data_IF_929691025115
#
_entry.id   IF_929691025115
#
_cell.length_a   1.000
_cell.length_b   1.000
_cell.length_c   1.000
_cell.angle_alpha   90.00
_cell.angle_beta   90.00
_cell.angle_gamma   90.00
#
_symmetry.space_group_name_H-M   'P 1'
#
loop_
_entity.id
_entity.type
_entity.pdbx_description
1 polymer ?
#
# COMPACT_ATOMS: atom_id res chain seq x y z
N UNK A 1 -52.08 2.38 31.74
CA UNK A 1 -50.89 1.90 32.66
C UNK A 1 -49.82 2.30 33.09
N UNK A 2 -49.47 3.31 33.92
CA UNK A 2 -48.19 3.59 33.57
C UNK A 2 -47.16 2.77 34.57
N UNK A 3 -45.76 2.33 33.86
CA UNK A 3 -44.98 1.82 34.71
C UNK A 3 -43.37 2.56 34.60
N UNK A 4 -43.30 3.70 35.22
CA UNK A 4 -41.86 4.31 35.32
C UNK A 4 -41.07 3.09 35.65
N UNK A 5 -39.50 2.89 35.25
CA UNK A 5 -38.55 2.39 36.11
C UNK A 5 -37.16 3.33 35.66
N UNK A 6 -37.46 3.74 37.43
CA UNK A 6 -36.29 4.80 37.66
C UNK A 6 -35.15 3.39 38.07
N UNK A 7 -34.13 3.67 37.65
CA UNK A 7 -32.72 2.88 37.55
C UNK A 7 -31.63 3.78 37.71
N UNK A 8 -31.30 4.10 39.02
CA UNK A 8 -29.73 5.15 38.72
C UNK A 8 -28.61 4.48 38.52
N UNK A 9 -27.43 5.22 38.12
CA UNK A 9 -26.54 4.83 37.13
C UNK A 9 -25.41 5.51 38.59
N UNK A 10 -24.74 4.31 39.53
CA UNK A 10 -23.33 4.20 40.62
C UNK A 10 -22.58 3.84 39.61
N UNK A 11 -21.59 5.19 39.23
CA UNK A 11 -20.41 5.27 39.25
C UNK A 11 -19.20 4.74 39.66
N UNK A 12 -18.81 3.60 39.64
CA UNK A 12 -17.57 2.58 39.83
C UNK A 12 -16.41 2.71 39.06
N UNK A 13 -15.86 3.80 39.36
CA UNK A 13 -14.04 4.60 39.27
C UNK A 13 -13.53 2.96 39.27
N UNK A 14 -12.88 2.22 38.11
CA UNK A 14 -12.29 0.93 38.38
C UNK A 14 -10.80 1.65 37.70
N UNK A 15 -9.65 1.60 38.74
CA UNK A 15 -8.68 1.98 38.91
C UNK A 15 -7.98 0.38 37.62
N UNK A 16 -7.35 0.82 36.44
CA UNK A 16 -6.13 0.20 36.10
C UNK A 16 -4.46 0.05 36.91
N UNK A 17 -4.37 -1.62 37.25
CA UNK A 17 -3.20 -1.61 37.82
C UNK A 17 -1.79 -1.70 36.76
N UNK A 18 -1.35 -0.69 37.55
CA UNK A 18 0.10 -0.66 36.55
C UNK A 18 0.84 -1.69 36.23
N UNK A 19 1.28 -1.70 34.57
CA UNK A 19 2.03 -2.71 34.29
C UNK A 19 3.56 -2.89 34.82
N UNK A 20 4.00 -4.24 35.36
CA UNK A 20 5.49 -4.15 35.87
C UNK A 20 6.55 -4.19 34.51
N UNK A 21 7.40 -3.15 34.68
CA UNK A 21 8.33 -3.11 33.71
C UNK A 21 8.95 -3.90 33.20
N UNK A 22 9.35 -4.33 32.44
CA UNK A 22 10.31 -5.30 32.01
C UNK A 22 11.82 -4.71 31.55
N UNK A 23 12.63 -4.91 32.29
CA UNK A 23 14.11 -4.38 31.85
C UNK A 23 14.38 -5.09 31.25
N UNK A 24 14.40 -4.82 29.97
CA UNK A 24 15.48 -5.56 29.14
C UNK A 24 17.52 -4.83 29.31
N UNK A 25 18.30 -5.99 29.59
CA UNK A 25 19.54 -5.78 29.92
C UNK A 25 20.13 -5.14 28.30
N UNK A 26 21.17 -3.47 28.66
CA UNK A 26 21.82 -3.20 27.49
C UNK A 26 23.01 -4.57 27.79
N UNK A 27 23.29 -4.73 25.96
CA UNK A 27 24.63 -5.36 26.10
C UNK A 27 25.41 -4.95 25.48
N UNK A 28 26.53 -4.12 26.31
CA UNK A 28 27.10 -3.70 26.21
C UNK A 28 28.41 -4.29 25.00
N UNK A 29 28.63 -4.31 23.94
CA UNK A 29 30.04 -5.15 23.07
C UNK A 29 30.95 -4.09 22.75
N UNK A 30 32.21 -3.91 23.87
CA UNK A 30 32.91 -3.47 23.31
C UNK A 30 34.29 -4.62 22.77
N UNK A 31 34.03 -3.99 21.13
CA UNK A 31 34.88 -4.57 20.42
C UNK A 31 36.05 -3.76 19.84
N UNK A 32 37.01 -3.53 20.20
CA UNK A 32 38.33 -3.26 19.89
C UNK A 32 38.25 -3.55 18.16
N UNK A 33 38.63 -2.43 17.06
CA UNK A 33 39.20 -2.70 16.07
C UNK A 33 40.63 -2.94 15.87
N UNK A 34 41.52 -3.20 15.27
CA UNK A 34 43.04 -3.12 15.47
C UNK A 34 43.08 -2.09 13.65
N UNK A 35 43.79 -0.81 14.68
CA UNK A 35 44.44 0.34 13.55
C UNK A 35 45.42 -0.71 12.45
N UNK A 36 45.12 -0.54 11.37
CA UNK A 36 45.96 -1.17 9.86
C UNK A 36 46.53 0.32 9.69
N UNK A 37 47.49 -0.08 9.12
CA UNK A 37 48.57 0.84 8.74
C UNK A 37 48.57 1.67 7.31
N UNK A 38 49.09 3.02 7.30
CA UNK A 38 49.37 3.96 6.38
C UNK A 38 50.11 3.46 5.38
N UNK A 39 49.40 3.11 4.41
CA UNK A 39 50.06 2.67 2.41
C UNK A 39 49.84 3.83 1.52
N UNK A 40 50.69 4.46 1.88
CA UNK A 40 50.63 5.65 0.36
C UNK A 40 50.41 4.37 -0.94
N UNK A 41 49.63 4.97 -1.91
CA UNK A 41 49.24 4.66 -3.00
C UNK A 41 49.40 5.56 -4.04
N UNK A 42 50.34 5.92 -4.69
CA UNK A 42 50.02 6.79 -5.71
C UNK A 42 49.03 6.25 -7.45
N UNK A 43 48.13 6.98 -7.44
CA UNK A 43 47.28 6.79 -8.55
C UNK A 43 47.85 7.49 -9.68
N UNK A 44 48.23 6.80 -11.15
CA UNK A 44 48.44 7.72 -11.97
C UNK A 44 47.27 7.92 -12.85
N UNK A 45 47.09 9.26 -13.11
CA UNK A 45 46.15 10.03 -13.84
C UNK A 45 45.02 9.72 -14.95
N UNK A 46 44.31 8.84 -15.36
CA UNK A 46 43.79 8.83 -16.57
C UNK A 46 42.94 9.81 -16.97
N UNK A 47 43.76 11.03 -18.73
CA UNK A 47 42.16 11.69 -18.61
C UNK A 47 41.20 10.81 -19.39
N UNK A 48 39.87 11.05 -19.23
CA UNK A 48 38.85 10.95 -19.26
C UNK A 48 38.55 10.69 -20.60
N UNK A 49 38.32 9.53 -21.74
CA UNK A 49 37.91 9.41 -22.84
C UNK A 49 36.43 9.38 -22.13
N UNK A 50 35.68 10.56 -23.41
CA UNK A 50 34.46 10.95 -23.48
C UNK A 50 34.16 10.12 -24.22
N UNK A 51 33.55 8.58 -23.48
CA UNK A 51 32.13 7.60 -24.09
C UNK A 51 30.88 7.89 -23.62
N UNK A 52 30.70 8.32 -24.44
CA UNK A 52 28.50 8.26 -24.60
C UNK A 52 28.05 7.84 -23.48
N UNK A 53 27.73 7.77 -22.36
CA UNK A 53 27.11 6.52 -21.83
C UNK A 53 25.80 6.16 -22.50
N UNK A 54 25.93 5.17 -22.66
CA UNK A 54 24.34 4.61 -23.06
C UNK A 54 23.58 5.16 -22.14
N UNK A 55 22.93 5.60 -21.98
CA UNK A 55 21.53 5.27 -21.08
C UNK A 55 20.97 4.39 -21.00
N UNK A 56 21.17 3.39 -20.07
CA UNK A 56 20.34 1.90 -19.96
C UNK A 56 18.82 2.20 -19.82
N UNK A 57 17.90 2.25 -19.98
CA UNK A 57 16.49 2.86 -19.72
C UNK A 57 16.25 1.88 -18.71
N UNK A 58 15.61 2.48 -17.66
CA UNK A 58 15.38 2.06 -16.19
C UNK A 58 14.01 0.81 -16.51
N UNK A 59 14.94 -0.59 -16.10
CA UNK A 59 14.05 -1.40 -16.56
C UNK A 59 13.41 -1.82 -15.00
N UNK A 60 12.02 -2.01 -14.63
CA UNK A 60 11.47 -2.02 -13.60
C UNK A 60 11.26 -3.62 -13.74
N UNK A 61 12.18 -3.94 -12.66
CA UNK A 61 12.49 -5.29 -12.11
C UNK A 61 11.32 -5.51 -10.87
N UNK A 62 10.98 -6.74 -10.42
CA UNK A 62 10.26 -6.78 -9.27
C UNK A 62 11.08 -6.01 -8.32
N UNK A 63 12.22 -6.28 -7.99
CA UNK A 63 12.98 -5.92 -6.91
C UNK A 63 13.60 -4.37 -7.19
N UNK A 64 12.96 -3.98 -7.74
CA UNK A 64 13.36 -2.52 -8.42
C UNK A 64 12.75 -1.30 -7.35
N UNK A 65 14.02 -0.18 -6.95
CA UNK A 65 13.35 0.62 -6.06
C UNK A 65 14.55 2.20 -6.85
N UNK A 66 13.38 2.73 -6.92
CA UNK A 66 14.19 3.90 -7.33
C UNK A 66 13.93 5.16 -6.48
N UNK A 67 14.75 6.11 -5.82
CA UNK A 67 14.71 7.09 -5.13
C UNK A 67 14.51 8.78 -6.30
N UNK A 68 13.50 9.47 -6.43
CA UNK A 68 13.44 10.59 -7.17
C UNK A 68 13.31 11.74 -6.22
N UNK A 69 13.82 12.78 -6.57
CA UNK A 69 13.74 14.20 -5.68
C UNK A 69 12.63 14.78 -6.66
N UNK A 70 11.61 15.53 -5.84
CA UNK A 70 10.67 16.36 -6.58
C UNK A 70 10.31 17.32 -6.17
N UNK A 71 10.20 18.65 -6.00
CA UNK A 71 9.63 19.76 -5.40
C UNK A 71 9.99 19.65 -3.90
N UNK A 72 11.24 19.53 -3.98
CA UNK A 72 12.04 19.41 -2.24
C UNK A 72 11.48 18.08 -1.56
N UNK A 73 10.86 16.99 -2.51
CA UNK A 73 10.34 15.94 -1.39
C UNK A 73 10.80 14.90 -2.01
N UNK A 74 11.35 14.12 -1.29
CA UNK A 74 11.96 12.80 -1.64
C UNK A 74 10.67 10.98 -2.41
N UNK A 75 10.54 11.18 -3.31
CA UNK A 75 9.79 9.89 -4.04
C UNK A 75 10.62 8.58 -4.00
N UNK A 76 9.80 7.51 -3.17
CA UNK A 76 10.34 5.98 -3.52
C UNK A 76 9.51 5.48 -4.21
N UNK A 77 10.16 4.83 -5.41
CA UNK A 77 9.20 4.72 -6.75
C UNK A 77 9.37 2.97 -6.36
N UNK A 78 8.78 1.56 -6.57
CA UNK A 78 8.75 0.60 -6.55
C UNK A 78 7.48 0.09 -7.08
N UNK A 79 7.30 -1.14 -7.38
CA UNK A 79 6.48 -2.10 -7.73
C UNK A 79 5.52 -2.48 -6.68
N UNK A 80 6.09 -2.78 -5.47
CA UNK A 80 5.74 -3.41 -4.20
C UNK A 80 6.18 -2.34 -3.01
N UNK A 81 5.19 -2.07 -2.70
CA UNK A 81 5.43 -1.21 -1.42
C UNK A 81 4.88 -2.29 0.22
N UNK A 82 4.65 -3.30 0.22
CA UNK A 82 3.82 -4.03 1.24
C UNK A 82 4.99 -3.74 2.19
N UNK A 83 4.44 -3.93 3.67
CA UNK A 83 5.62 -3.64 4.73
C UNK A 83 6.02 -5.01 4.92
N UNK A 84 6.42 -6.14 4.25
CA UNK A 84 7.45 -7.12 4.31
C UNK A 84 8.38 -6.99 3.16
N UNK A 85 8.62 -5.58 2.69
CA UNK A 85 9.38 -5.18 1.24
C UNK A 85 10.47 -4.60 1.61
N UNK A 86 11.54 -4.46 0.76
CA UNK A 86 12.30 -3.24 1.16
C UNK A 86 12.45 -2.02 0.85
N UNK A 87 11.47 -1.94 -0.38
CA UNK A 87 10.67 -0.31 -0.33
C UNK A 87 10.28 0.08 0.83
N UNK A 88 9.19 -0.59 1.80
CA UNK A 88 8.81 -0.31 2.79
C UNK A 88 9.44 0.32 3.97
N UNK A 89 10.46 -0.56 4.40
CA UNK A 89 11.85 -0.58 4.71
C UNK A 89 12.59 0.52 4.72
N UNK A 90 12.83 0.72 3.61
CA UNK A 90 13.98 1.85 3.07
C UNK A 90 12.81 3.12 3.48
N UNK A 91 11.62 3.31 2.84
CA UNK A 91 10.80 4.51 3.38
C UNK A 91 10.85 5.24 4.80
N UNK A 92 10.44 3.93 5.96
CA UNK A 92 10.18 3.91 7.23
C UNK A 92 11.86 4.48 7.58
N UNK A 93 13.01 3.68 7.33
CA UNK A 93 14.58 4.00 7.49
C UNK A 93 14.56 5.89 6.90
N UNK A 94 14.29 6.33 6.31
CA UNK A 94 14.22 7.59 5.64
C UNK A 94 13.72 8.83 6.62
N UNK A 95 11.78 8.14 6.95
CA UNK A 95 11.35 9.09 8.31
C UNK A 95 11.97 8.79 9.01
N UNK A 96 12.81 8.24 9.83
CA UNK A 96 13.65 8.21 11.10
C UNK A 96 14.85 9.16 10.89
N UNK A 97 15.43 9.07 9.72
CA UNK A 97 16.17 10.00 9.25
C UNK A 97 15.81 11.31 9.30
N UNK A 98 14.22 11.20 9.63
CA UNK A 98 13.70 12.82 9.37
C UNK A 98 13.94 13.48 8.04
N UNK A 99 13.77 13.21 7.24
CA UNK A 99 13.58 13.15 5.82
C UNK A 99 11.90 13.41 5.47
N UNK A 100 11.70 14.22 4.21
CA UNK A 100 9.78 14.13 3.71
C UNK A 100 10.50 13.15 3.01
N UNK A 101 9.25 12.11 2.54
CA UNK A 101 9.23 10.96 2.07
C UNK A 101 8.08 10.83 1.77
N UNK A 102 7.96 10.43 0.13
CA UNK A 102 6.62 10.08 -0.07
C UNK A 102 7.27 8.56 -1.22
N UNK A 103 6.03 7.64 -1.12
CA UNK A 103 4.92 7.51 0.13
C UNK A 103 5.30 7.68 1.75
N UNK A 104 4.92 8.06 2.82
CA UNK A 104 4.95 7.52 3.85
C UNK A 104 4.56 6.43 4.45
N UNK A 105 5.23 5.61 5.32
CA UNK A 105 5.40 4.07 5.72
C UNK A 105 3.79 3.86 6.42
N UNK A 106 2.85 5.11 6.79
CA UNK A 106 1.69 5.19 7.16
C UNK A 106 0.58 5.03 5.92
N UNK A 107 1.03 5.97 5.03
CA UNK A 107 -0.14 6.01 3.90
C UNK A 107 0.62 4.75 3.49
N UNK A 108 1.20 3.89 2.77
CA UNK A 108 1.46 2.67 2.59
C UNK A 108 0.85 1.70 3.14
N UNK A 109 0.80 1.17 4.51
CA UNK A 109 -0.36 0.41 5.59
C UNK A 109 -2.04 0.93 5.71
N UNK A 110 -2.48 2.32 5.65
CA UNK A 110 -3.79 2.69 4.85
C UNK A 110 -4.10 2.04 3.29
N UNK A 111 -2.96 2.47 2.22
CA UNK A 111 -3.72 2.08 1.35
C UNK A 111 -3.28 0.59 1.14
N UNK A 112 -2.77 -0.30 1.39
CA UNK A 112 -2.65 -1.91 1.10
C UNK A 112 -3.50 -3.05 2.22
N UNK A 113 -3.68 -2.07 3.45
CA UNK A 113 -5.30 -2.83 4.02
C UNK A 113 -6.51 -2.28 3.64
N UNK A 114 -6.87 -3.64 2.77
CA UNK A 114 -8.39 -3.14 2.26
C UNK A 114 -9.50 -2.09 3.23
N UNK A 115 -10.01 -2.43 4.53
CA UNK A 115 -10.95 -1.67 5.29
C UNK A 115 -9.87 -0.18 5.82
N UNK A 116 -8.85 -0.60 5.91
CA UNK A 116 -8.11 0.84 6.17
C UNK A 116 -8.16 1.85 4.87
N UNK A 117 -8.08 1.15 3.57
CA UNK A 117 -7.92 2.31 2.28
C UNK A 117 -9.62 2.51 1.78
N UNK A 118 -10.55 1.63 2.36
CA UNK A 118 -11.88 2.03 2.15
C UNK A 118 -11.75 3.34 3.04
N UNK A 119 -12.13 3.18 4.23
CA UNK A 119 -12.43 4.13 5.27
C UNK A 119 -11.38 5.47 4.88
N UNK A 120 -10.37 5.55 4.42
CA UNK A 120 -9.67 6.80 4.37
C UNK A 120 -10.26 7.30 3.23
N UNK A 121 -10.53 6.34 1.91
CA UNK A 121 -11.60 6.38 0.76
C UNK A 121 -12.73 7.60 0.85
N UNK A 122 -13.20 6.56 1.79
CA UNK A 122 -14.20 7.52 2.31
C UNK A 122 -14.77 8.85 2.87
N UNK A 123 -13.93 8.55 4.10
CA UNK A 123 -13.41 10.04 4.42
C UNK A 123 -13.00 11.27 3.66
N UNK A 124 -12.12 10.68 2.44
CA UNK A 124 -12.11 11.85 1.60
C UNK A 124 -12.79 12.08 0.24
N UNK A 125 -14.06 11.50 0.27
CA UNK A 125 -15.20 11.62 -0.69
C UNK A 125 -14.84 10.83 -1.81
N UNK A 126 -14.04 9.81 -1.93
CA UNK A 126 -13.23 9.36 -2.88
C UNK A 126 -14.74 7.73 -2.94
N UNK A 127 -15.67 7.62 -4.27
CA UNK A 127 -16.37 6.54 -3.81
C UNK A 127 -16.50 5.47 -3.48
N UNK A 128 -16.79 4.64 -2.95
CA UNK A 128 -16.54 3.55 -2.52
C UNK A 128 -17.59 1.95 -2.00
N UNK A 129 -18.09 0.90 -2.57
CA UNK A 129 -19.12 -0.04 -2.13
C UNK A 129 -19.25 0.06 -0.90
N UNK A 130 -20.45 -0.06 -0.49
CA UNK A 130 -20.60 -0.23 0.92
C UNK A 130 -19.77 -1.90 1.68
N UNK A 131 -19.26 -1.75 2.78
CA UNK A 131 -18.51 -2.70 2.70
C UNK A 131 -18.87 -2.87 4.83
N UNK A 132 -17.60 -4.22 5.01
CA UNK A 132 -17.67 -3.88 6.06
C UNK A 132 -16.72 -5.68 6.51
N UNK A 133 -16.51 -5.84 7.75
CA UNK A 133 -15.59 -7.03 8.16
C UNK A 133 -16.38 -8.09 9.48
N UNK A 134 -15.75 -9.02 8.92
CA UNK A 134 -16.96 -10.39 9.24
C UNK A 134 -15.85 -12.05 9.63
N UNK A 135 -16.53 -12.57 10.57
CA UNK A 135 -16.38 -13.92 10.75
C UNK A 135 -16.44 -15.14 9.83
N UNK A 136 -18.07 -14.77 9.34
CA UNK A 136 -18.70 -15.76 9.08
C UNK A 136 -20.02 -15.08 8.31
N UNK A 137 -20.35 -14.26 8.36
CA UNK A 137 -21.34 -13.52 7.62
C UNK A 137 -21.25 -13.22 6.33
N UNK A 138 -21.18 -13.31 5.15
CA UNK A 138 -21.25 -12.61 3.69
C UNK A 138 -22.32 -12.17 3.44
N UNK A 139 -22.73 -11.50 3.30
CA UNK A 139 -23.94 -10.61 2.00
C UNK A 139 -23.07 -10.80 0.51
N UNK A 140 -24.61 -11.35 -0.52
CA UNK A 140 -24.22 -11.75 -1.80
C UNK A 140 -25.32 -10.80 -2.70
N UNK A 141 -24.94 -10.44 -4.09
CA UNK A 141 -22.97 -10.77 -4.88
C UNK A 141 -22.59 -10.00 -3.92
N UNK A 142 -20.70 -10.45 -3.68
CA UNK A 142 -20.27 -9.48 -2.75
C UNK A 142 -18.58 -9.86 -3.26
N UNK A 143 -17.51 -8.73 -2.82
CA UNK A 143 -15.88 -9.10 -2.91
C UNK A 143 -15.77 -9.46 -1.45
N UNK A 144 -15.05 -10.70 -1.43
CA UNK A 144 -14.27 -10.77 -0.32
C UNK A 144 -12.59 -10.67 -0.20
N UNK A 145 -12.15 -9.94 0.63
CA UNK A 145 -10.84 -9.87 0.71
C UNK A 145 -10.47 -10.55 2.64
N UNK A 146 -9.22 -11.11 1.97
CA UNK A 146 -8.51 -11.97 3.63
C UNK A 146 -7.71 -10.97 4.25
N UNK A 147 -8.13 -10.69 5.60
CA UNK A 147 -7.00 -9.68 6.65
C UNK A 147 -6.17 -10.59 7.14
N UNK A 148 -5.51 -12.00 6.76
CA UNK A 148 -4.74 -12.39 7.25
C UNK A 148 -3.50 -12.33 6.79
N UNK A 149 -2.12 -12.53 7.56
CA UNK A 149 -0.75 -11.77 7.74
C UNK A 149 -0.22 -12.46 5.77
N UNK A 150 -1.12 -13.68 5.53
CA UNK A 150 -0.36 -14.10 4.33
C UNK A 150 -1.54 -13.37 2.80
N UNK A 151 -2.40 -12.68 3.43
CA UNK A 151 -3.28 -12.23 1.98
C UNK A 151 -3.16 -11.23 1.89
N UNK A 152 -2.84 -10.56 0.13
CA UNK A 152 -2.61 -9.27 -0.04
C UNK A 152 -3.89 -8.78 -0.96
N UNK A 153 -4.30 -7.71 -0.72
CA UNK A 153 -5.48 -6.91 -1.41
C UNK A 153 -5.41 -7.19 -3.12
N UNK A 154 -4.13 -7.96 -3.74
CA UNK A 154 -4.34 -8.48 -5.16
C UNK A 154 -5.37 -9.49 -5.08
N UNK A 155 -5.45 -10.61 -4.32
CA UNK A 155 -6.59 -11.64 -3.68
C UNK A 155 -7.26 -11.70 -3.50
N UNK A 156 -8.62 -11.30 -4.58
CA UNK A 156 -9.66 -11.43 -3.84
C UNK A 156 -10.83 -12.20 -4.71
N UNK A 157 -12.05 -12.26 -4.03
CA UNK A 157 -12.81 -13.50 -5.09
C UNK A 157 -14.04 -12.62 -4.73
N UNK A 158 -14.75 -12.63 -5.92
CA UNK A 158 -16.12 -12.52 -6.46
C UNK A 158 -17.11 -13.64 -6.16
N UNK A 159 -18.38 -13.07 -5.21
CA UNK A 159 -19.22 -14.31 -4.76
C UNK A 159 -20.41 -14.06 -4.84
N UNK A 160 -21.23 -15.01 -5.57
CA UNK A 160 -22.48 -14.60 -6.32
C UNK A 160 -23.45 -15.85 -5.51
N UNK A 161 -22.88 -17.14 -5.24
CA UNK A 161 -23.52 -18.28 -4.20
C UNK A 161 -23.22 -18.35 -3.32
N UNK A 162 -24.05 -19.31 -2.04
CA UNK A 162 -23.31 -19.16 -0.82
C UNK A 162 -22.64 -20.67 -0.47
N UNK A 163 -22.52 -21.20 -1.42
CA UNK A 163 -21.66 -22.84 -0.72
C UNK A 163 -20.40 -22.15 -1.76
N UNK A 164 -20.53 -21.28 -2.63
CA UNK A 164 -18.57 -20.81 -2.74
C UNK A 164 -18.18 -19.89 -1.75
N UNK A 165 -19.34 -19.25 -1.95
CA UNK A 165 -18.76 -18.05 -0.06
C UNK A 165 -18.38 -18.67 0.52
N UNK A 166 -18.94 -19.73 1.15
CA UNK A 166 -18.77 -20.15 2.71
C UNK A 166 -17.26 -21.18 1.99
N UNK A 167 -16.89 -21.85 1.38
CA UNK A 167 -15.46 -22.45 1.04
C UNK A 167 -14.73 -21.41 0.96
N UNK A 168 -14.77 -20.05 0.30
CA UNK A 168 -13.90 -18.96 -0.06
C UNK A 168 -13.37 -18.54 1.28
N UNK A 169 -14.13 -17.97 2.43
CA UNK A 169 -14.55 -17.79 3.22
C UNK A 169 -13.41 -18.87 4.44
N UNK A 170 -13.92 -19.78 4.43
CA UNK A 170 -13.25 -20.91 5.41
C UNK A 170 -11.31 -20.72 4.71
N UNK A 171 -11.08 -20.42 3.52
CA UNK A 171 -9.83 -20.29 3.18
C UNK A 171 -9.32 -19.02 3.34
N UNK A 172 -10.06 -18.17 3.12
CA UNK A 172 -9.39 -16.56 3.86
C UNK A 172 -8.98 -16.21 4.86
N UNK A 173 -10.17 -17.01 5.85
CA UNK A 173 -10.08 -16.86 7.49
C UNK A 173 -9.01 -17.57 7.72
N UNK A 174 -8.69 -18.40 7.46
CA UNK A 174 -7.69 -19.79 7.73
C UNK A 174 -8.45 -20.82 8.99
N UNK A 175 -10.02 -20.54 8.44
CA UNK A 175 -10.57 -21.95 9.37
C UNK A 175 -11.55 -21.21 10.42
N UNK A 176 -11.62 -19.85 9.75
CA UNK A 176 -12.48 -19.30 10.74
C UNK A 176 -11.02 -18.33 12.12
N UNK A 177 -9.78 -18.16 12.06
CA UNK A 177 -8.59 -17.82 13.00
C UNK A 177 -9.21 -15.87 12.89
N UNK A 178 -9.20 -15.58 11.24
CA UNK A 178 -9.04 -13.81 11.23
C UNK A 178 -10.08 -13.86 10.24
N UNK A 179 -10.77 -12.77 10.54
CA UNK A 179 -11.82 -11.71 9.69
C UNK A 179 -11.77 -11.62 8.43
N UNK A 180 -12.39 -11.19 7.66
CA UNK A 180 -12.10 -11.22 6.08
C UNK A 180 -13.07 -9.46 5.82
N UNK A 181 -12.47 -8.98 4.89
CA UNK A 181 -13.42 -7.59 4.63
C UNK A 181 -14.30 -7.94 3.29
N UNK A 182 -15.86 -7.88 3.47
CA UNK A 182 -16.55 -8.32 2.44
C UNK A 182 -17.00 -6.81 1.69
N UNK A 183 -16.96 -6.49 0.64
CA UNK A 183 -18.02 -5.26 -0.03
C UNK A 183 -18.87 -6.18 -0.96
N UNK A 184 -20.29 -5.06 -0.73
CA UNK A 184 -21.45 -5.36 -1.71
C UNK A 184 -21.43 -4.98 -2.84
N UNK A 185 -22.04 -5.82 -3.57
CA UNK A 185 -22.12 -5.69 -5.36
C UNK A 185 -23.15 -5.46 -5.88
N UNK A 186 -23.66 -4.69 -6.65
CA UNK A 186 -24.61 -4.68 -7.19
C UNK A 186 -24.94 -5.54 -7.87
N UNK A 187 -26.00 -5.90 -8.39
CA UNK A 187 -26.36 -6.22 -9.67
C UNK A 187 -26.02 -6.06 -10.98
N UNK A 188 -25.44 -7.01 -11.53
CA UNK A 188 -24.34 -6.69 -12.95
C UNK A 188 -23.37 -5.30 -12.88
N UNK A 189 -22.98 -5.40 -11.57
CA UNK A 189 -21.25 -4.89 -11.19
C UNK A 189 -20.41 -5.57 -12.23
N UNK A 190 -19.31 -4.55 -12.32
CA UNK A 190 -17.94 -5.11 -12.80
C UNK A 190 -16.80 -4.84 -12.48
N UNK A 191 -15.80 -5.71 -12.52
CA UNK A 191 -14.52 -5.40 -11.61
C UNK A 191 -13.76 -5.25 -12.65
N UNK A 192 -12.94 -4.12 -11.96
CA UNK A 192 -12.03 -3.66 -13.04
C UNK A 192 -10.64 -3.00 -12.75
N UNK A 193 -9.69 -3.20 -13.15
CA UNK A 193 -8.33 -3.13 -12.63
C UNK A 193 -7.38 -2.09 -13.46
N UNK A 194 -6.70 -1.11 -13.26
CA UNK A 194 -5.55 -0.47 -14.04
C UNK A 194 -4.45 -0.14 -13.27
N UNK A 195 -3.94 -0.05 -13.95
CA UNK A 195 -2.41 0.72 -13.21
C UNK A 195 -2.41 1.79 -13.36
N UNK A 196 -2.22 2.71 -12.09
CA UNK A 196 -1.89 4.19 -11.84
C UNK A 196 -0.43 4.80 -11.66
N UNK A 197 0.67 5.57 -12.27
CA UNK A 197 1.25 6.17 -12.24
C UNK A 197 1.37 7.54 -12.06
N UNK A 198 1.96 8.50 -10.87
CA UNK A 198 1.74 9.25 -10.29
C UNK A 198 0.46 9.89 -10.67
N UNK A 199 -0.65 8.81 -10.26
CA UNK A 199 -2.18 9.24 -10.27
C UNK A 199 -2.38 9.66 -11.85
N UNK A 200 -1.77 9.18 -13.06
CA UNK A 200 -1.98 9.10 -14.26
C UNK A 200 -2.39 7.60 -14.85
N UNK A 201 -3.35 7.12 -15.59
CA UNK A 201 -3.43 6.04 -15.79
C UNK A 201 -2.79 5.61 -18.06
N UNK A 202 -2.67 5.01 -18.18
CA UNK A 202 -2.44 5.22 -20.03
C UNK A 202 -4.51 4.18 -20.53
N UNK A 203 -4.24 5.21 -21.48
CA UNK A 203 -5.49 5.22 -22.29
C UNK A 203 -6.92 4.79 -21.88
N UNK A 204 -6.90 5.07 -20.84
CA UNK A 204 -8.92 5.32 -19.54
C UNK A 204 -9.48 6.19 -19.91
N UNK A 205 -10.52 5.98 -20.03
CA UNK A 205 -11.59 6.59 -19.62
C UNK A 205 -11.68 8.00 -18.27
N UNK A 206 -11.87 8.96 -18.78
CA UNK A 206 -11.60 9.89 -17.94
C UNK A 206 -12.11 9.67 -16.77
N UNK A 207 -12.90 9.25 -16.10
CA UNK A 207 -13.41 8.93 -14.83
C UNK A 207 -12.83 7.63 -14.13
N UNK A 208 -12.02 6.61 -14.66
CA UNK A 208 -11.08 6.03 -14.04
C UNK A 208 -9.57 6.98 -13.93
N UNK A 209 -9.28 7.72 -14.83
CA UNK A 209 -7.96 8.72 -14.51
C UNK A 209 -8.60 9.78 -13.54
N UNK A 210 -10.18 10.32 -13.20
CA UNK A 210 -9.82 11.00 -11.83
C UNK A 210 -9.84 10.17 -10.93
N UNK A 211 -10.26 8.89 -10.64
CA UNK A 211 -10.47 8.59 -9.34
C UNK A 211 -8.73 7.96 -9.32
N UNK A 212 -7.80 8.02 -10.33
CA UNK A 212 -7.03 7.39 -9.96
C UNK A 212 -5.61 8.76 -9.53
N UNK A 213 -5.88 10.06 -10.23
CA UNK A 213 -5.90 10.92 -9.51
C UNK A 213 -6.07 10.93 -8.20
N UNK A 214 -7.05 11.01 -7.78
CA UNK A 214 -7.89 11.10 -6.44
C UNK A 214 -7.29 9.95 -5.72
N UNK A 215 -7.00 8.89 -5.93
CA UNK A 215 -6.25 8.03 -4.86
C UNK A 215 -4.81 8.24 -4.65
N UNK A 216 -4.02 8.69 -5.79
CA UNK A 216 -2.75 9.14 -5.40
C UNK A 216 -2.84 10.53 -4.55
N UNK A 217 -3.73 11.68 -4.49
CA UNK A 217 -3.90 12.74 -3.93
C UNK A 217 -3.97 12.22 -2.36
N UNK A 218 -4.55 11.39 -1.95
CA UNK A 218 -5.18 10.51 -1.11
C UNK A 218 -3.95 9.46 -0.30
N UNK A 219 -2.80 9.00 -1.00
CA UNK A 219 -2.10 7.66 -0.76
C UNK A 219 -0.62 8.53 -0.91
N UNK A 220 -0.75 9.25 -1.96
CA UNK A 220 0.71 9.73 -2.58
C UNK A 220 1.66 8.69 -3.18
N UNK A 221 1.45 7.22 -3.13
CA UNK A 221 1.43 6.05 -3.81
C UNK A 221 1.85 6.16 -5.31
N UNK A 222 3.46 5.90 -5.87
CA UNK A 222 3.88 6.46 -7.08
C UNK A 222 3.31 5.79 -8.02
N UNK A 223 3.21 3.95 -8.01
CA UNK A 223 2.67 2.86 -8.66
C UNK A 223 1.90 2.11 -8.07
N UNK A 224 0.93 2.15 -8.43
CA UNK A 224 -0.34 1.13 -7.74
C UNK A 224 -0.93 0.73 -8.83
N UNK A 225 -1.64 -0.46 -8.59
CA UNK A 225 -2.88 -1.24 -9.00
C UNK A 225 -4.05 -0.93 -7.89
N UNK A 226 -5.05 -0.34 -9.02
CA UNK A 226 -6.49 0.27 -8.76
C UNK A 226 -7.14 -0.94 -8.72
N UNK A 227 -8.06 -1.78 -7.90
CA UNK A 227 -8.97 -2.36 -8.06
C UNK A 227 -10.48 -1.51 -7.64
N UNK A 228 -11.03 -1.48 -9.02
CA UNK A 228 -12.69 -0.75 -9.00
C UNK A 228 -13.98 -1.37 -9.34
N UNK A 229 -14.78 -0.91 -8.96
CA UNK A 229 -15.94 -1.21 -9.31
C UNK A 229 -16.76 -0.69 -9.69
N UNK A 230 -17.49 -1.19 -11.59
CA UNK A 230 -17.95 -0.20 -12.14
C UNK A 230 -19.23 -1.09 -12.07
N UNK A 231 -20.51 0.40 -11.93
CA UNK A 231 -21.86 -0.05 -11.68
C UNK A 231 -22.19 0.88 -12.38
N UNK A 232 -22.47 0.66 -13.66
CA UNK A 232 -23.09 1.99 -14.63
C UNK A 232 -21.81 2.72 -15.18
N UNK A 233 -22.45 4.09 -14.75
CA UNK A 233 -21.40 4.85 -15.02
C UNK A 233 -20.97 5.87 -13.79
N UNK A 234 -20.97 4.82 -12.31
CA UNK A 234 -20.37 4.88 -11.31
C UNK A 234 -18.80 4.04 -11.45
N UNK A 235 -17.89 4.46 -11.02
CA UNK A 235 -16.72 3.65 -10.19
C UNK A 235 -16.38 4.16 -9.30
N UNK A 236 -15.99 3.17 -8.17
CA UNK A 236 -15.85 3.29 -6.91
C UNK A 236 -14.73 2.30 -6.46
N UNK A 237 -13.66 2.70 -6.01
CA UNK A 237 -12.62 2.21 -5.41
C UNK A 237 -13.43 0.93 -4.84
N UNK A 238 -12.29 -0.22 -4.55
CA UNK A 238 -12.66 -1.50 -4.38
C UNK A 238 -11.17 -2.02 -3.47
N UNK A 239 -10.21 -1.70 -4.12
CA UNK A 239 -8.85 -1.81 -3.24
C UNK A 239 -7.98 -1.17 -3.74
N UNK A 240 -6.71 -1.20 -3.30
CA UNK A 240 -5.00 -1.04 -4.11
C UNK A 240 -4.23 -2.22 -3.77
N UNK A 241 -3.29 -2.30 -4.68
CA UNK A 241 -2.32 -3.61 -4.55
C UNK A 241 -1.08 -3.19 -5.39
N UNK A 242 -0.38 -4.08 -4.92
CA UNK A 242 0.92 -4.30 -5.50
C UNK A 242 1.23 -4.14 -7.36
N UNK A 243 2.01 -3.70 -8.16
CA UNK A 243 1.99 -3.58 -9.44
C UNK A 243 2.47 -5.04 -9.90
N UNK A 244 2.51 -5.52 -10.76
CA UNK A 244 2.97 -6.36 -11.68
C UNK A 244 4.01 -5.95 -12.73
N UNK A 245 5.07 -6.06 -12.56
CA UNK A 245 5.79 -5.52 -13.55
C UNK A 245 6.10 -5.55 -14.58
N UNK A 246 5.46 -7.40 -14.76
CA UNK A 246 5.17 -7.91 -16.08
C UNK A 246 4.26 -7.64 -17.03
N UNK A 247 3.45 -7.15 -15.97
CA UNK A 247 1.77 -6.79 -16.89
C UNK A 247 2.12 -5.08 -17.26
N UNK A 248 3.28 -4.18 -16.88
CA UNK A 248 2.78 -3.15 -17.63
C UNK A 248 2.72 -2.90 -19.21
N UNK A 249 2.08 -2.29 -19.74
CA UNK A 249 2.09 -2.11 -20.83
C UNK A 249 3.04 -0.73 -21.61
N UNK A 250 3.48 -0.68 -22.75
CA UNK A 250 4.53 -0.42 -23.20
C UNK A 250 4.86 1.51 -23.08
N UNK A 251 3.15 1.84 -22.85
CA UNK A 251 2.57 3.41 -22.88
C UNK A 251 3.17 3.11 -21.25
N UNK A 252 2.60 2.51 -20.31
CA UNK A 252 2.36 2.59 -18.88
C UNK A 252 4.19 2.55 -18.51
N UNK A 253 4.55 1.92 -19.12
CA UNK A 253 6.22 1.98 -19.12
C UNK A 253 6.86 3.29 -19.76
N UNK A 254 6.53 4.25 -20.53
CA UNK A 254 6.58 5.35 -21.06
C UNK A 254 6.72 6.26 -20.08
N UNK A 255 5.32 6.24 -19.24
CA UNK A 255 4.59 6.94 -18.50
C UNK A 255 5.79 7.19 -17.49
N UNK A 256 6.26 5.73 -16.95
CA UNK A 256 7.18 5.49 -15.62
C UNK A 256 8.47 5.86 -16.25
N UNK A 257 8.87 5.65 -17.28
CA UNK A 257 10.11 5.97 -17.84
C UNK A 257 10.77 7.94 -18.06
N UNK A 258 9.22 8.07 -18.74
CA UNK A 258 9.94 10.02 -18.06
C UNK A 258 9.39 10.30 -16.70
N UNK A 259 8.79 9.98 -15.81
CA UNK A 259 9.24 10.16 -14.85
C UNK A 259 10.49 9.98 -13.90
N UNK A 260 10.66 8.89 -14.07
CA UNK A 260 12.38 8.84 -13.50
C UNK A 260 13.21 9.31 -13.90
N UNK A 261 12.95 9.96 -15.41
CA UNK A 261 14.32 10.06 -16.05
C UNK A 261 14.00 12.27 -15.87
N UNK A 262 13.17 12.68 -14.88
CA UNK A 262 12.84 13.80 -14.54
C UNK A 262 13.87 14.40 -13.09
N UNK A 263 14.91 13.06 -12.81
CA UNK A 263 15.51 13.64 -11.25
C UNK A 263 16.30 14.74 -11.34
N UNK A 264 15.96 15.66 -10.39
CA UNK A 264 16.50 16.30 -10.02
C UNK A 264 18.08 16.20 -9.20
N UNK A 265 19.41 16.08 -10.03
CA UNK A 265 20.53 15.60 -9.19
C UNK A 265 20.93 16.94 -8.46
N UNK A 266 21.03 16.06 -7.47
CA UNK A 266 21.84 17.47 -5.90
C UNK A 266 22.70 16.94 -6.47
#
# INVERSE_FOLDING_TARGET
>A
MNTRFNGGCRGGSASVPPIPGSCVPLIHADTELPVAGSGSLTLPARHPAHGATVRKEPSLSRDALYTVWRDHVLHVVSADYTYKTEPYYTILRLELEGKTVLPSSASVIDAYVVPLCLERAHLAGIPVCEWGISQGYTPLPAILYGLNYYATAAEYAVVRDSGKAKEFVKHITNRGKYPFCYQNLAEGAEIGSCTAIFGRTAGRCSRVAELAQQVYELFHIPLITIVYVRNGERFLLSSLSPVKSSKLSDEERAILSAFLSQQEFL
#
